data_IF_506579201214
#
_entry.id   IF_506579201214
#
_cell.length_a   1.000
_cell.length_b   1.000
_cell.length_c   1.000
_cell.angle_alpha   90.00
_cell.angle_beta   90.00
_cell.angle_gamma   90.00
#
_symmetry.space_group_name_H-M   'P 1'
#
loop_
_entity.id
_entity.type
_entity.pdbx_description
1 polymer ?
#
# COMPACT_ATOMS: atom_id res chain seq x y z
N UNK A 1 -8.38 18.61 0.64
CA UNK A 1 -7.60 18.50 1.86
C UNK A 1 -6.15 17.49 1.08
N UNK A 2 -5.22 16.83 2.25
CA UNK A 2 -4.02 16.54 2.55
C UNK A 2 -4.18 15.12 2.80
N UNK A 3 -3.77 14.04 2.28
CA UNK A 3 -4.05 12.63 2.87
C UNK A 3 -2.43 12.81 2.64
N UNK A 4 -1.92 11.94 3.72
CA UNK A 4 -0.64 11.24 3.94
C UNK A 4 -0.76 9.62 4.20
N UNK A 5 0.12 8.58 3.51
CA UNK A 5 -0.16 7.70 3.55
C UNK A 5 1.44 7.10 3.47
N UNK A 6 1.96 5.91 3.92
CA UNK A 6 3.51 5.32 4.12
C UNK A 6 3.45 3.89 4.39
N UNK A 7 4.49 2.94 3.57
CA UNK A 7 5.08 1.92 3.67
C UNK A 7 3.76 1.15 3.76
N UNK A 8 3.01 1.23 2.18
CA UNK A 8 2.18 0.47 1.43
C UNK A 8 2.22 -1.50 1.51
N UNK A 9 3.60 -1.25 1.46
CA UNK A 9 4.23 -2.50 0.76
C UNK A 9 3.38 -3.29 0.07
N UNK A 10 3.34 -2.11 -1.52
CA UNK A 10 2.59 -3.25 -2.33
C UNK A 10 3.33 -3.97 -3.18
N UNK A 11 3.15 -5.60 -3.61
CA UNK A 11 3.80 -6.70 -3.78
C UNK A 11 4.60 -7.41 -2.95
N UNK A 12 5.02 -6.89 -1.92
CA UNK A 12 5.69 -7.29 -0.39
C UNK A 12 5.24 -8.49 0.08
N UNK A 13 5.31 -9.61 -0.65
CA UNK A 13 5.02 -11.12 0.37
C UNK A 13 5.89 -10.70 1.20
N UNK A 14 6.98 -10.70 1.81
CA UNK A 14 7.66 -10.92 3.02
C UNK A 14 6.98 -10.16 4.36
N UNK A 15 6.20 -8.91 3.48
CA UNK A 15 5.51 -8.12 4.72
C UNK A 15 4.40 -8.71 5.77
N UNK A 16 3.59 -9.82 4.85
CA UNK A 16 2.89 -10.34 5.08
C UNK A 16 2.95 -11.58 6.14
N UNK A 17 3.82 -12.39 6.37
CA UNK A 17 4.30 -13.63 6.64
C UNK A 17 4.85 -13.07 8.35
N UNK A 18 5.94 -11.80 7.81
CA UNK A 18 6.85 -11.16 8.65
C UNK A 18 6.30 -10.74 9.86
N UNK A 19 5.23 -10.00 9.45
CA UNK A 19 4.03 -8.82 10.34
C UNK A 19 3.09 -9.93 10.80
N UNK A 20 2.85 -11.32 10.42
CA UNK A 20 1.67 -11.67 10.59
C UNK A 20 0.02 -11.32 10.44
N UNK A 21 0.33 -10.43 9.02
CA UNK A 21 -1.11 -10.33 8.95
C UNK A 21 -2.10 -11.04 8.08
N UNK A 22 -3.31 -10.51 7.90
CA UNK A 22 -4.46 -11.29 8.05
C UNK A 22 -4.55 -11.08 6.29
N UNK A 23 -3.53 -11.50 5.71
CA UNK A 23 -3.88 -11.69 4.06
C UNK A 23 -3.15 -12.61 3.25
N UNK A 24 -4.17 -13.47 2.32
CA UNK A 24 -4.04 -14.64 1.38
C UNK A 24 -2.60 -14.28 0.80
N UNK A 25 -2.43 -13.41 0.66
CA UNK A 25 -1.19 -12.66 -0.22
C UNK A 25 -1.21 -11.54 -1.04
N UNK A 26 -0.47 -10.59 -1.84
CA UNK A 26 -0.16 -9.32 -2.09
C UNK A 26 -1.08 -9.06 -3.06
N UNK A 27 -1.84 -9.47 -3.42
CA UNK A 27 -2.89 -9.09 -4.34
C UNK A 27 -4.28 -8.35 -3.32
N UNK A 28 -4.18 -8.91 -2.15
CA UNK A 28 -5.04 -8.46 -0.95
C UNK A 28 -4.91 -6.88 -0.17
N UNK A 29 -3.31 -7.02 -0.19
CA UNK A 29 -2.81 -5.90 0.47
C UNK A 29 -3.08 -4.29 -0.66
N UNK A 30 -2.97 -5.00 -1.78
CA UNK A 30 -2.51 -3.79 -2.81
C UNK A 30 -4.31 -3.56 -3.05
N UNK A 31 -5.58 -4.70 -3.22
CA UNK A 31 -6.41 -4.14 -3.31
C UNK A 31 -6.71 -3.38 -2.11
N UNK A 32 -6.79 -3.46 -1.16
CA UNK A 32 -7.13 -2.85 -0.01
C UNK A 32 -6.77 -1.37 0.72
N UNK A 33 -5.42 -1.54 0.48
CA UNK A 33 -5.01 -0.22 0.18
C UNK A 33 -5.08 0.58 -0.62
N UNK A 34 -5.06 0.50 -1.98
CA UNK A 34 -6.07 1.71 -3.22
C UNK A 34 -6.94 1.54 -2.85
N UNK A 35 -8.13 0.81 -1.93
CA UNK A 35 -9.92 1.14 -2.56
C UNK A 35 -9.77 2.30 -1.16
N UNK A 36 -9.33 1.85 0.05
CA UNK A 36 -8.98 3.07 1.40
C UNK A 36 -8.64 3.77 0.98
N UNK A 37 -7.80 4.37 0.01
CA UNK A 37 -7.23 5.87 -0.57
C UNK A 37 -8.56 6.33 -1.31
N UNK A 38 -8.84 5.67 -2.48
CA UNK A 38 -10.24 5.86 -3.22
C UNK A 38 -11.05 6.23 -2.44
N UNK A 39 -11.46 5.89 -1.33
CA UNK A 39 -12.71 6.59 -0.67
C UNK A 39 -12.60 7.73 0.32
N UNK A 40 -11.38 8.15 0.24
CA UNK A 40 -10.94 9.14 0.86
C UNK A 40 -10.74 10.54 -0.17
N UNK A 41 -10.22 9.80 -0.44
CA UNK A 41 -9.38 11.13 -1.63
C UNK A 41 -10.15 11.45 -2.73
N UNK A 42 -10.22 13.46 -3.14
CA UNK A 42 -11.32 13.18 -3.80
C UNK A 42 -10.15 13.98 -5.40
N UNK A 43 -11.06 14.30 -6.16
CA UNK A 43 -9.97 15.06 -7.46
C UNK A 43 -9.50 15.84 -7.31
N UNK A 44 -9.51 16.64 -6.58
CA UNK A 44 -9.02 18.09 -6.05
C UNK A 44 -8.41 17.78 -4.70
N UNK A 45 -8.01 17.13 -4.52
CA UNK A 45 -7.18 16.55 -3.36
C UNK A 45 -5.23 16.17 -3.26
N UNK A 46 -4.25 16.11 -3.14
CA UNK A 46 -3.67 15.48 -2.65
C UNK A 46 -3.44 14.34 -1.74
N UNK A 47 -2.54 13.67 -2.29
CA UNK A 47 -2.34 11.88 -1.50
C UNK A 47 -0.87 11.88 -1.92
N UNK A 48 -0.14 12.24 -0.20
CA UNK A 48 1.40 12.56 -0.36
C UNK A 48 2.06 11.16 -0.16
N UNK A 49 2.82 10.05 -1.23
CA UNK A 49 3.13 9.16 -0.79
C UNK A 49 4.51 9.10 0.05
N UNK A 50 4.70 9.04 1.35
CA UNK A 50 6.07 9.15 2.10
C UNK A 50 7.24 8.24 2.24
N UNK A 51 7.09 6.94 1.29
CA UNK A 51 8.15 5.70 1.59
C UNK A 51 7.07 4.90 0.89
N UNK A 52 7.90 3.66 1.28
CA UNK A 52 7.86 2.18 0.21
C UNK A 52 6.43 1.95 -0.16
N UNK A 53 5.84 2.27 -2.08
CA UNK A 53 4.87 2.50 -2.72
C UNK A 53 4.86 0.81 -3.38
N UNK A 54 5.81 0.70 -4.16
CA UNK A 54 5.74 -0.92 -4.52
C UNK A 54 7.10 -1.40 -3.91
N UNK A 55 7.28 -2.94 -3.44
CA UNK A 55 8.46 -3.50 -3.34
C UNK A 55 8.21 -3.51 -4.92
N UNK A 56 10.22 -3.07 -4.72
CA UNK A 56 11.04 -3.23 -5.78
C UNK A 56 11.56 -4.53 -6.33
N UNK A 57 11.24 -4.44 -7.65
CA UNK A 57 11.66 -6.00 -8.30
C UNK A 57 13.31 -5.64 -8.40
N UNK A 58 14.11 -5.01 -7.32
CA UNK A 58 15.68 -5.10 -7.54
C UNK A 58 15.78 -6.42 -6.65
N UNK A 59 16.08 -7.23 -6.67
CA UNK A 59 17.08 -8.62 -6.26
C UNK A 59 16.59 -10.28 -6.74
N UNK A 60 16.89 -10.46 -7.32
CA UNK A 60 17.41 -11.55 -8.22
C UNK A 60 18.40 -11.24 -8.14
#
# INVERSE_FOLDING_TARGET
MTHIVSDLHLSHENSIEYCDRPFDGTGEVNRLGITNIATVAFPDEYVLYLLSLPHGHNHQ
#
